data_IF_359497887975
#
_entry.id   IF_359497887975
#
_cell.length_a   1.000
_cell.length_b   1.000
_cell.length_c   1.000
_cell.angle_alpha   90.00
_cell.angle_beta   90.00
_cell.angle_gamma   90.00
#
_symmetry.space_group_name_H-M   'P 1'
#
loop_
_entity.id
_entity.type
_entity.pdbx_description
1 polymer ?
#
# COMPACT_ATOMS: atom_id res chain seq x y z
N UNK A 1 -20.01 -30.96 -42.55
CA UNK A 1 -19.54 -32.06 -40.87
C UNK A 1 -17.81 -31.98 -40.63
N UNK A 2 -16.56 -31.57 -41.53
CA UNK A 2 -15.83 -31.41 -41.27
C UNK A 2 -15.08 -30.38 -40.72
N UNK A 3 -15.92 -29.51 -41.23
CA UNK A 3 -15.45 -27.36 -40.35
C UNK A 3 -15.73 -27.61 -38.98
N UNK A 4 -16.37 -28.40 -38.47
CA UNK A 4 -17.29 -28.03 -37.09
C UNK A 4 -16.24 -28.47 -36.20
N UNK A 5 -15.54 -29.64 -36.35
CA UNK A 5 -14.42 -29.93 -35.33
C UNK A 5 -12.85 -29.11 -35.29
N UNK A 6 -12.72 -28.63 -36.39
CA UNK A 6 -11.56 -27.67 -36.51
C UNK A 6 -11.95 -26.40 -35.42
N UNK A 7 -12.84 -26.32 -35.38
CA UNK A 7 -13.28 -24.99 -34.08
C UNK A 7 -13.45 -25.61 -33.08
N UNK A 8 -13.83 -26.99 -32.58
CA UNK A 8 -13.95 -27.32 -31.10
C UNK A 8 -12.07 -27.54 -30.75
N UNK A 9 -11.43 -27.82 -31.62
CA UNK A 9 -10.20 -27.93 -31.12
C UNK A 9 -9.12 -27.22 -31.36
N UNK A 10 -9.48 -25.82 -31.46
CA UNK A 10 -8.77 -24.37 -31.20
C UNK A 10 -9.70 -23.93 -29.76
N UNK A 11 -10.51 -24.38 -29.18
CA UNK A 11 -11.38 -23.98 -27.70
C UNK A 11 -10.51 -24.35 -26.65
N UNK A 12 -9.69 -25.99 -26.85
CA UNK A 12 -9.50 -26.63 -25.80
C UNK A 12 -7.61 -26.23 -25.62
N UNK A 13 -7.19 -25.25 -26.33
CA UNK A 13 -6.01 -24.89 -26.04
C UNK A 13 -5.64 -23.77 -25.17
N UNK A 14 -6.79 -22.89 -25.06
CA UNK A 14 -6.39 -22.11 -23.95
C UNK A 14 -6.90 -21.79 -22.52
N UNK A 15 -6.81 -23.19 -22.19
CA UNK A 15 -6.49 -22.96 -20.72
C UNK A 15 -4.82 -23.59 -20.79
N UNK A 16 -4.16 -22.07 -21.17
CA UNK A 16 -2.83 -22.16 -20.14
C UNK A 16 -2.92 -22.51 -19.31
N UNK A 17 -1.96 -23.69 -18.31
CA UNK A 17 -1.97 -23.80 -17.17
C UNK A 17 -0.80 -22.66 -16.51
N UNK A 18 -1.67 -21.92 -15.70
CA UNK A 18 -0.78 -20.57 -15.49
C UNK A 18 0.28 -21.29 -14.66
N UNK A 19 1.80 -21.31 -15.21
CA UNK A 19 3.12 -21.49 -14.33
C UNK A 19 3.06 -21.02 -13.51
N UNK A 20 3.09 -20.99 -12.47
CA UNK A 20 3.82 -20.42 -11.38
C UNK A 20 5.01 -20.01 -11.39
N UNK A 21 5.77 -18.81 -11.48
CA UNK A 21 7.05 -17.85 -11.58
C UNK A 21 8.09 -18.42 -10.50
N UNK A 22 8.74 -19.19 -10.85
CA UNK A 22 9.83 -19.63 -9.75
C UNK A 22 10.04 -18.71 -8.97
N UNK A 23 9.65 -18.86 -7.65
CA UNK A 23 10.24 -17.91 -6.64
C UNK A 23 11.51 -19.08 -6.00
N UNK A 24 12.36 -17.92 -5.75
CA UNK A 24 13.49 -18.48 -4.66
C UNK A 24 13.77 -17.98 -3.14
N UNK A 25 13.89 -18.30 -2.39
CA UNK A 25 13.91 -17.45 -0.87
C UNK A 25 15.28 -17.86 -0.24
N UNK A 26 16.03 -16.96 0.02
CA UNK A 26 17.46 -17.10 0.68
C UNK A 26 17.65 -16.19 1.83
N UNK A 27 18.66 -16.49 3.26
CA UNK A 27 18.97 -14.89 3.93
C UNK A 27 20.56 -15.20 3.72
N UNK A 28 21.17 -14.02 3.55
CA UNK A 28 22.83 -13.83 3.73
C UNK A 28 23.31 -13.67 5.24
N UNK A 29 24.17 -14.10 5.70
CA UNK A 29 24.76 -14.37 6.94
C UNK A 29 24.11 -13.07 8.24
N UNK A 30 24.17 -12.26 7.12
CA UNK A 30 23.93 -10.70 8.05
C UNK A 30 22.38 -10.43 8.68
N UNK A 31 21.55 -11.40 8.07
CA UNK A 31 20.06 -11.52 8.43
C UNK A 31 19.40 -11.15 6.86
N UNK A 32 20.13 -10.31 6.00
CA UNK A 32 19.37 -9.97 5.14
C UNK A 32 18.33 -10.96 4.01
N UNK A 33 17.01 -10.67 3.84
CA UNK A 33 16.13 -11.72 3.91
C UNK A 33 16.19 -11.19 2.09
N UNK A 34 16.14 -12.38 0.91
CA UNK A 34 16.34 -12.09 -0.47
C UNK A 34 15.46 -12.68 -1.19
N UNK A 35 14.69 -12.12 -1.96
CA UNK A 35 13.53 -12.96 -2.58
C UNK A 35 13.26 -12.78 -4.38
N UNK A 36 14.23 -14.13 -5.04
CA UNK A 36 13.63 -14.10 -6.37
C UNK A 36 13.21 -14.06 -7.32
N UNK A 37 12.43 -13.99 -8.15
CA UNK A 37 11.22 -13.99 -8.93
C UNK A 37 11.80 -14.29 -10.41
N UNK A 38 11.97 -14.95 -10.88
CA UNK A 38 12.66 -15.84 -12.65
C UNK A 38 10.89 -14.76 -13.29
N UNK A 39 11.44 -14.44 -14.30
CA UNK A 39 10.43 -14.19 -15.22
C UNK A 39 11.38 -14.05 -16.73
N UNK A 40 11.03 -14.63 -17.47
CA UNK A 40 12.23 -14.85 -18.58
C UNK A 40 10.79 -13.91 -19.98
N UNK A 41 9.75 -13.44 -20.04
CA UNK A 41 9.32 -12.99 -21.06
C UNK A 41 9.36 -11.67 -21.21
N UNK A 42 10.02 -10.99 -20.70
CA UNK A 42 11.12 -9.90 -20.92
C UNK A 42 12.08 -9.45 -20.57
N UNK A 43 13.33 -9.20 -21.62
CA UNK A 43 14.70 -8.66 -21.13
C UNK A 43 14.51 -7.81 -20.15
N UNK A 44 13.90 -7.40 -18.97
CA UNK A 44 13.96 -6.61 -18.10
C UNK A 44 14.30 -6.91 -16.45
N UNK A 45 14.61 -6.43 -15.44
CA UNK A 45 15.33 -6.73 -14.40
C UNK A 45 14.30 -5.47 -13.31
N UNK A 46 14.00 -6.00 -12.57
CA UNK A 46 13.34 -4.79 -11.18
C UNK A 46 14.15 -5.66 -10.11
N UNK A 47 14.80 -4.24 -9.32
CA UNK A 47 15.58 -4.30 -8.27
C UNK A 47 14.56 -3.72 -6.59
N UNK A 48 14.56 -4.09 -5.84
CA UNK A 48 13.47 -3.33 -4.72
C UNK A 48 14.23 -3.90 -3.74
N UNK A 49 14.67 -2.98 -2.93
CA UNK A 49 14.88 -2.91 -1.50
C UNK A 49 13.65 -2.37 -0.31
N UNK A 50 13.49 -3.42 0.45
CA UNK A 50 11.65 -2.97 1.85
C UNK A 50 12.65 -3.09 2.90
N UNK A 51 12.40 -2.14 3.72
CA UNK A 51 12.41 -1.66 5.09
C UNK A 51 11.33 -1.59 5.87
N UNK A 52 11.39 -2.58 6.91
CA UNK A 52 10.54 -2.97 7.60
C UNK A 52 10.44 -1.65 8.86
N UNK A 53 10.12 -0.65 8.10
CA UNK A 53 10.35 0.79 8.91
C UNK A 53 9.68 1.75 7.85
N UNK A 54 8.10 2.66 8.98
CA UNK A 54 7.75 3.45 8.28
C UNK A 54 7.36 4.77 9.40
N UNK A 55 6.14 4.97 8.78
CA UNK A 55 5.91 6.66 9.38
C UNK A 55 5.12 5.98 10.91
N UNK A 56 4.55 4.67 10.96
CA UNK A 56 4.31 3.94 12.17
C UNK A 56 5.01 3.86 13.28
N UNK A 57 6.49 3.85 12.87
CA UNK A 57 7.89 3.46 13.86
C UNK A 57 8.60 4.67 14.21
N UNK A 58 7.77 6.09 13.56
CA UNK A 58 8.27 7.13 14.34
C UNK A 58 8.24 7.56 15.76
N UNK A 59 9.25 8.26 16.35
CA UNK A 59 8.71 8.43 18.28
C UNK A 59 8.03 10.05 17.48
N UNK A 60 7.05 9.94 19.13
CA UNK A 60 6.04 10.98 18.68
C UNK A 60 7.15 12.42 18.52
N UNK A 61 6.45 13.46 18.70
CA UNK A 61 6.86 14.67 17.64
C UNK A 61 8.22 14.66 16.84
N UNK A 62 8.51 13.38 16.31
CA UNK A 62 9.60 13.15 15.13
C UNK A 62 8.85 12.65 13.88
N UNK A 63 7.53 12.98 13.76
CA UNK A 63 6.95 12.86 12.75
C UNK A 63 7.40 13.15 11.06
N UNK A 64 7.41 12.46 9.88
CA UNK A 64 8.06 13.13 8.53
C UNK A 64 9.58 12.48 8.57
N UNK A 65 10.10 11.94 9.58
CA UNK A 65 11.41 11.23 9.38
C UNK A 65 11.67 10.29 8.37
N UNK A 66 10.76 9.72 8.51
CA UNK A 66 10.71 8.13 7.70
C UNK A 66 10.98 8.71 5.98
N UNK A 67 10.06 10.08 5.79
CA UNK A 67 9.72 10.61 4.53
C UNK A 67 11.21 11.18 4.34
N UNK A 68 11.10 11.83 5.37
CA UNK A 68 12.40 12.93 5.01
C UNK A 68 13.59 11.73 4.45
N UNK A 69 14.18 10.91 5.81
CA UNK A 69 15.06 10.51 4.82
C UNK A 69 15.19 9.51 3.80
N UNK A 70 13.93 9.05 3.06
CA UNK A 70 13.52 8.66 1.86
C UNK A 70 14.08 9.54 0.74
N UNK A 71 14.22 10.86 1.01
CA UNK A 71 14.80 12.06 -0.28
C UNK A 71 16.05 11.81 -0.05
N UNK A 72 16.89 11.99 1.44
CA UNK A 72 18.06 11.86 1.52
C UNK A 72 18.77 10.88 1.43
N UNK A 73 18.71 9.70 1.03
CA UNK A 73 18.88 8.28 0.31
C UNK A 73 19.29 8.35 -1.20
N UNK A 74 18.75 9.88 -1.68
CA UNK A 74 19.02 9.86 -3.29
C UNK A 74 20.24 10.90 -3.61
N UNK A 75 20.59 11.48 -2.45
CA UNK A 75 21.58 12.55 -2.34
C UNK A 75 23.23 11.99 -2.39
N UNK A 76 23.54 12.05 -1.09
CA UNK A 76 25.00 12.48 -1.30
C UNK A 76 25.54 11.06 -0.16
N UNK A 77 26.25 9.86 -1.42
CA UNK A 77 27.14 8.67 -0.48
C UNK A 77 28.61 8.69 -0.29
N UNK A 78 29.60 7.57 0.20
CA UNK A 78 30.73 8.02 0.41
C UNK A 78 31.31 8.34 -1.21
N UNK A 79 30.54 7.44 -2.16
CA UNK A 79 31.50 7.42 -3.66
C UNK A 79 30.40 8.22 -4.89
N UNK A 80 29.44 8.97 -4.20
CA UNK A 80 28.56 9.52 -5.61
C UNK A 80 28.31 10.66 -5.09
N UNK A 81 28.14 11.85 -5.56
CA UNK A 81 28.10 12.72 -5.35
C UNK A 81 26.36 13.49 -5.20
N UNK A 82 25.56 14.27 -4.85
CA UNK A 82 24.55 14.80 -5.21
C UNK A 82 23.76 14.80 -6.40
N UNK A 83 22.88 13.55 -6.41
CA UNK A 83 22.08 13.05 -7.72
C UNK A 83 23.01 12.48 -8.18
N UNK A 84 24.26 12.03 -8.38
CA UNK A 84 25.13 11.13 -9.23
C UNK A 84 24.68 9.74 -9.53
N UNK A 85 23.92 9.45 -8.21
CA UNK A 85 22.96 8.04 -8.51
C UNK A 85 22.12 7.84 -9.37
N UNK A 86 20.80 9.31 -9.32
CA UNK A 86 19.90 9.13 -10.42
C UNK A 86 20.70 9.65 -11.74
N UNK A 87 21.69 10.26 -11.62
CA UNK A 87 22.28 10.44 -13.24
C UNK A 87 22.39 9.27 -13.90
N UNK A 88 23.20 8.48 -12.94
CA UNK A 88 23.91 7.28 -12.90
C UNK A 88 22.74 6.20 -14.28
N UNK A 89 21.69 5.98 -12.96
CA UNK A 89 20.40 5.24 -13.53
C UNK A 89 19.88 5.71 -14.55
N UNK A 90 19.88 7.28 -14.60
CA UNK A 90 19.40 7.36 -15.85
C UNK A 90 19.79 7.05 -17.45
N UNK A 91 21.41 7.48 -16.94
CA UNK A 91 22.34 6.73 -18.34
C UNK A 91 22.39 5.31 -18.83
N UNK A 92 21.93 4.75 -18.06
CA UNK A 92 22.15 3.73 -18.40
C UNK A 92 20.58 2.95 -18.51
N UNK A 93 19.44 3.68 -18.34
CA UNK A 93 18.23 3.45 -18.98
C UNK A 93 17.38 3.16 -17.94
N UNK A 94 17.47 2.84 -16.84
CA UNK A 94 16.97 2.51 -15.45
C UNK A 94 15.92 3.42 -15.19
N UNK A 95 15.15 3.21 -14.51
CA UNK A 95 13.75 3.83 -13.89
C UNK A 95 13.99 3.15 -12.46
N UNK A 96 13.88 4.64 -11.70
CA UNK A 96 14.17 4.72 -9.72
C UNK A 96 13.43 5.69 -9.36
N UNK A 97 13.42 5.07 -8.40
CA UNK A 97 11.82 6.07 -7.46
C UNK A 97 11.93 5.09 -5.64
N UNK A 98 11.25 5.79 -4.98
CA UNK A 98 11.04 5.41 -3.53
C UNK A 98 9.65 5.82 -3.58
N UNK A 99 9.00 4.75 -2.49
CA UNK A 99 7.81 5.66 -1.78
C UNK A 99 7.94 5.59 -0.11
N UNK A 100 7.52 5.88 1.03
CA UNK A 100 7.32 5.77 2.25
C UNK A 100 5.91 5.42 2.58
N UNK A 101 5.61 4.52 3.41
CA UNK A 101 4.54 4.18 3.72
C UNK A 101 4.14 3.96 5.29
N UNK A 102 2.95 4.01 5.84
CA UNK A 102 2.64 3.58 7.13
C UNK A 102 3.72 3.05 7.60
N UNK A 103 3.63 1.05 7.18
CA UNK A 103 4.39 0.33 7.84
C UNK A 103 6.18 0.11 7.61
N UNK A 104 6.35 0.69 5.98
CA UNK A 104 7.66 0.24 5.08
C UNK A 104 8.50 1.36 4.49
N UNK A 105 9.28 1.58 4.81
CA UNK A 105 9.77 2.15 2.83
C UNK A 105 10.83 1.39 2.18
N UNK A 106 10.57 1.52 0.76
CA UNK A 106 11.06 0.75 -0.18
C UNK A 106 11.34 1.92 -1.16
N UNK A 107 12.52 1.03 -2.25
CA UNK A 107 13.68 1.87 -2.94
C UNK A 107 13.10 0.84 -4.32
N UNK A 108 13.17 1.24 -5.03
CA UNK A 108 13.05 0.49 -6.37
C UNK A 108 13.95 0.69 -7.82
N UNK A 109 14.62 -0.27 -8.66
CA UNK A 109 15.46 0.33 -9.84
C UNK A 109 15.02 -0.62 -10.59
N UNK A 110 14.46 -0.22 -12.36
CA UNK A 110 14.16 -1.19 -12.76
C UNK A 110 15.13 -1.18 -13.83
N UNK A 111 15.59 -1.97 -14.81
CA UNK A 111 16.51 -1.98 -15.79
C UNK A 111 16.54 -3.09 -17.06
N UNK A 112 17.05 -2.91 -18.37
CA UNK A 112 17.00 -4.04 -19.07
C UNK A 112 18.16 -5.22 -18.29
N UNK A 113 17.99 -6.37 -18.43
CA UNK A 113 18.04 -7.63 -17.63
C UNK A 113 19.93 -7.68 -17.40
N UNK A 114 21.15 -7.56 -17.99
CA UNK A 114 21.94 -7.62 -18.01
C UNK A 114 22.49 -6.40 -17.27
N UNK A 115 22.12 -5.23 -16.87
CA UNK A 115 22.46 -4.57 -15.84
C UNK A 115 21.93 -4.76 -14.35
N UNK A 116 21.60 -5.88 -14.31
CA UNK A 116 21.36 -6.25 -12.50
C UNK A 116 22.82 -6.12 -11.70
N UNK A 117 23.84 -6.17 -12.17
CA UNK A 117 25.15 -5.95 -11.27
C UNK A 117 24.97 -4.44 -11.04
N UNK A 118 25.16 -3.39 -11.79
CA UNK A 118 24.81 -2.16 -12.03
C UNK A 118 23.66 -1.45 -10.41
N UNK A 119 22.50 -1.93 -11.31
CA UNK A 119 21.66 -1.82 -9.65
C UNK A 119 21.59 -2.52 -8.32
N UNK A 120 22.25 -4.04 -8.39
CA UNK A 120 22.56 -3.98 -6.88
C UNK A 120 24.15 -3.21 -6.80
N UNK A 121 25.29 -2.73 -7.20
CA UNK A 121 26.15 -2.11 -6.91
C UNK A 121 25.44 -0.46 -5.75
N UNK A 122 24.68 -0.39 -7.04
CA UNK A 122 23.90 1.35 -6.46
C UNK A 122 22.43 1.19 -5.70
N UNK A 123 22.38 0.13 -4.62
CA UNK A 123 21.43 -0.03 -4.04
C UNK A 123 22.53 -0.60 -2.85
N UNK A 124 23.34 -1.31 -2.77
CA UNK A 124 24.50 -1.30 -2.04
C UNK A 124 25.26 -0.22 -1.55
N UNK A 125 25.59 0.53 -2.53
CA UNK A 125 26.29 1.91 -2.37
C UNK A 125 25.37 3.32 -1.31
N UNK A 126 24.12 3.36 -1.64
CA UNK A 126 23.18 4.15 -0.97
C UNK A 126 22.72 3.60 0.50
N UNK A 127 22.65 2.27 0.25
CA UNK A 127 22.50 1.54 1.85
C UNK A 127 23.71 1.66 2.61
N UNK A 128 24.87 1.12 2.18
CA UNK A 128 25.83 1.00 3.20
C UNK A 128 26.55 2.77 3.49
N UNK A 129 26.64 3.62 2.49
CA UNK A 129 27.82 4.26 2.46
C UNK A 129 26.76 5.90 2.28
N UNK A 130 25.25 5.71 2.56
CA UNK A 130 24.89 7.10 2.90
C UNK A 130 25.42 8.24 3.80
N UNK A 131 25.56 9.20 3.16
CA UNK A 131 25.69 10.47 3.73
C UNK A 131 25.06 11.29 4.50
N UNK A 132 24.92 11.97 5.50
CA UNK A 132 23.35 12.87 5.59
C UNK A 132 24.55 14.21 6.17
N UNK A 133 24.86 15.25 5.46
CA UNK A 133 24.99 16.38 5.83
C UNK A 133 24.16 17.38 6.07
N UNK A 134 24.58 18.43 7.36
CA UNK A 134 23.54 19.37 7.71
C UNK A 134 22.94 19.84 6.05
N UNK A 135 23.69 20.22 5.56
CA UNK A 135 23.65 21.06 4.44
C UNK A 135 22.38 20.78 3.72
N UNK A 136 22.44 19.33 3.09
CA UNK A 136 21.48 18.58 2.30
C UNK A 136 20.04 18.17 2.81
N UNK A 137 20.19 17.91 4.42
CA UNK A 137 19.31 17.71 5.35
C UNK A 137 18.56 18.97 5.60
N UNK A 138 18.80 20.16 5.69
CA UNK A 138 18.35 21.13 5.49
C UNK A 138 17.46 21.85 4.23
N UNK A 139 18.49 21.44 3.09
CA UNK A 139 17.64 21.46 1.65
C UNK A 139 16.80 20.83 1.64
N UNK A 140 16.58 19.65 1.74
CA UNK A 140 15.40 18.41 1.45
C UNK A 140 13.91 18.90 2.40
N UNK A 141 14.24 19.07 4.05
CA UNK A 141 13.39 19.44 4.48
C UNK A 141 13.03 20.95 3.83
N UNK A 142 13.49 21.42 3.05
CA UNK A 142 12.68 22.77 2.39
C UNK A 142 11.88 22.18 1.56
N UNK A 143 12.31 21.08 0.80
CA UNK A 143 11.73 19.67 -0.28
C UNK A 143 10.35 19.66 0.27
N UNK A 144 10.63 18.75 1.07
CA UNK A 144 9.23 17.91 1.76
C UNK A 144 8.50 19.25 2.42
N UNK A 145 8.62 20.23 3.19
CA UNK A 145 8.05 21.16 3.60
C UNK A 145 7.30 21.83 2.41
N UNK A 146 7.95 22.15 1.34
CA UNK A 146 7.00 22.61 0.03
C UNK A 146 6.02 20.99 -0.77
N UNK A 147 6.30 20.06 -0.88
CA UNK A 147 5.78 18.60 -1.16
C UNK A 147 4.66 19.08 -0.40
N UNK A 148 4.82 19.09 1.33
CA UNK A 148 3.34 18.89 2.13
C UNK A 148 2.60 19.99 1.70
N UNK A 149 3.13 21.28 1.40
CA UNK A 149 2.19 22.27 1.37
C UNK A 149 1.05 22.28 0.01
N UNK A 150 1.49 21.47 -1.24
CA UNK A 150 1.57 21.33 -2.39
C UNK A 150 0.54 20.48 -2.16
N UNK A 151 0.88 19.20 -1.47
CA UNK A 151 -0.30 18.30 -1.85
C UNK A 151 -1.18 17.67 -0.67
N UNK A 152 -0.81 18.85 0.83
CA UNK A 152 -1.91 18.95 2.05
C UNK A 152 -2.88 19.82 2.11
N UNK A 153 -1.19 20.61 2.87
CA UNK A 153 -1.87 21.91 3.11
C UNK A 153 -2.94 23.24 2.19
N UNK A 154 -2.24 23.36 1.11
CA UNK A 154 -2.66 23.80 -0.49
C UNK A 154 -4.14 23.23 -0.51
N UNK A 155 -4.59 21.83 -0.35
CA UNK A 155 -5.74 21.47 -0.68
C UNK A 155 -6.86 20.82 0.68
N UNK A 156 -7.47 21.93 0.46
CA UNK A 156 -8.64 21.60 1.39
C UNK A 156 -9.79 19.89 1.79
N UNK A 157 -9.52 19.52 0.71
CA UNK A 157 -9.92 17.55 0.66
C UNK A 157 -8.80 16.92 1.39
N UNK A 158 -7.47 16.77 0.92
CA UNK A 158 -6.18 16.42 1.69
C UNK A 158 -6.19 16.71 3.16
N UNK A 159 -6.35 17.97 3.18
CA UNK A 159 -6.20 18.62 4.89
C UNK A 159 -7.67 17.83 5.49
N UNK A 160 -9.03 17.67 5.02
CA UNK A 160 -9.69 17.20 5.89
C UNK A 160 -9.67 15.78 5.83
N UNK A 161 -8.70 14.84 4.72
CA UNK A 161 -8.18 13.49 4.90
C UNK A 161 -7.50 13.15 6.22
N UNK A 162 -6.55 14.33 6.38
CA UNK A 162 -5.33 14.19 7.12
C UNK A 162 -6.32 13.98 8.86
N UNK A 163 -6.97 15.27 8.52
CA UNK A 163 -7.56 15.36 9.92
C UNK A 163 -8.84 14.42 10.56
N UNK A 164 -9.10 13.83 9.82
CA UNK A 164 -9.86 12.59 9.52
C UNK A 164 -9.44 10.97 9.98
N UNK A 165 -8.27 11.27 9.46
CA UNK A 165 -7.32 9.89 9.76
C UNK A 165 -6.90 10.20 11.49
N UNK A 166 -6.79 10.96 11.84
CA UNK A 166 -6.10 11.33 13.48
C UNK A 166 -7.62 11.45 14.09
N UNK A 167 -8.95 11.55 13.95
CA UNK A 167 -9.75 10.97 14.83
C UNK A 167 -10.32 9.44 14.83
N UNK A 168 -9.85 8.94 13.36
CA UNK A 168 -10.69 7.76 12.69
C UNK A 168 -9.51 6.64 13.55
N UNK A 169 -7.91 6.82 13.87
CA UNK A 169 -7.39 6.15 14.26
C UNK A 169 -6.27 6.52 15.41
N UNK A 170 -7.23 7.03 16.33
CA UNK A 170 -6.46 7.54 17.65
C UNK A 170 -5.59 6.44 18.44
N UNK A 171 -4.53 7.09 18.80
CA UNK A 171 -3.37 6.56 19.87
C UNK A 171 -2.61 4.82 18.88
N UNK A 172 -2.34 5.39 17.96
CA UNK A 172 -2.12 4.26 16.90
C UNK A 172 -1.14 5.16 15.98
N UNK A 173 0.14 4.61 15.67
CA UNK A 173 0.98 5.41 14.18
C UNK A 173 0.38 5.51 13.13
N UNK A 174 -1.05 5.21 12.79
CA UNK A 174 -1.68 5.59 11.55
C UNK A 174 -2.35 6.84 11.64
N UNK A 175 -2.42 7.08 12.61
CA UNK A 175 -3.40 8.77 13.21
C UNK A 175 -2.49 9.40 12.32
N UNK A 176 -1.11 9.71 12.68
CA UNK A 176 -0.11 10.93 11.68
C UNK A 176 -0.08 10.38 10.18
N UNK A 177 -0.01 11.67 9.48
CA UNK A 177 0.32 11.45 8.05
C UNK A 177 1.92 11.33 7.67
N UNK A 178 2.34 10.47 6.56
CA UNK A 178 3.75 9.69 6.23
C UNK A 178 4.19 11.06 6.39
N UNK A 179 3.86 11.81 5.81
CA UNK A 179 4.89 13.15 5.53
C UNK A 179 5.08 13.70 6.77
N UNK A 180 4.57 13.54 8.08
CA UNK A 180 4.56 13.89 8.78
C UNK A 180 4.04 15.74 9.45
N UNK A 181 3.34 15.46 10.81
CA UNK A 181 2.71 16.82 10.64
C UNK A 181 3.55 18.19 10.72
N UNK A 182 2.88 19.24 10.24
CA UNK A 182 4.01 20.69 9.59
C UNK A 182 4.65 21.06 10.74
N UNK A 183 4.48 21.31 11.80
CA UNK A 183 4.76 21.86 13.03
C UNK A 183 6.08 21.11 13.45
N UNK A 184 6.16 19.06 13.18
CA UNK A 184 7.15 18.67 13.52
C UNK A 184 7.71 18.78 12.90
N UNK A 185 7.54 18.34 11.41
CA UNK A 185 8.31 18.15 10.44
C UNK A 185 9.14 19.70 10.28
N UNK A 186 8.95 20.57 10.37
CA UNK A 186 9.68 22.00 10.73
C UNK A 186 10.77 21.95 11.69
N UNK A 187 10.30 21.35 12.87
CA UNK A 187 11.15 21.39 13.99
C UNK A 187 12.01 19.75 13.82
N UNK A 188 12.53 19.23 12.86
CA UNK A 188 13.43 17.63 12.76
C UNK A 188 14.86 18.22 12.76
N UNK A 189 15.81 17.98 12.77
CA UNK A 189 17.12 17.90 12.90
C UNK A 189 17.97 16.88 12.34
N UNK A 190 19.31 16.81 11.71
CA UNK A 190 20.00 16.18 11.05
C UNK A 190 20.36 14.75 12.07
N UNK A 191 19.96 15.01 13.32
CA UNK A 191 20.41 13.99 14.26
C UNK A 191 19.74 12.85 14.32
N UNK A 192 17.96 13.10 14.14
CA UNK A 192 16.79 12.06 13.85
C UNK A 192 17.00 11.55 12.77
N UNK A 193 17.50 12.09 11.35
CA UNK A 193 17.62 11.38 10.75
C UNK A 193 18.79 10.25 10.67
N UNK A 194 19.93 10.23 11.06
CA UNK A 194 21.24 9.74 10.96
C UNK A 194 20.49 8.55 12.39
N UNK A 195 20.05 8.90 13.27
CA UNK A 195 19.74 7.71 14.29
C UNK A 195 18.60 7.05 13.63
N UNK A 196 17.87 7.94 12.59
CA UNK A 196 16.67 6.80 11.93
C UNK A 196 17.19 5.81 10.69
N UNK A 197 17.99 6.48 10.15
CA UNK A 197 18.96 5.63 9.18
C UNK A 197 20.06 4.47 9.64
N UNK A 198 20.68 4.99 10.60
CA UNK A 198 21.58 4.00 11.98
C UNK A 198 20.47 2.68 12.45
N UNK A 199 19.29 3.33 12.53
CA UNK A 199 18.37 2.46 13.61
C UNK A 199 17.45 1.29 12.47
N UNK A 200 17.30 1.72 11.43
CA UNK A 200 16.22 0.70 10.17
C UNK A 200 16.85 0.43 9.28
N UNK A 201 17.85 0.99 8.83
CA UNK A 201 18.69 0.93 7.45
C UNK A 201 19.71 -0.03 7.67
N UNK A 202 19.47 -1.37 8.17
CA UNK A 202 20.46 -2.89 8.28
C UNK A 202 19.81 -3.76 7.70
N UNK A 203 20.84 -4.68 7.15
CA UNK A 203 20.14 -5.94 6.50
C UNK A 203 19.18 -6.67 7.36
N UNK A 204 19.59 -7.43 8.39
CA UNK A 204 18.45 -8.12 9.16
C UNK A 204 16.90 -7.21 9.38
N UNK A 205 16.71 -5.57 9.04
CA UNK A 205 15.55 -5.08 8.99
C UNK A 205 15.18 -4.61 7.32
N UNK A 206 15.54 -5.57 6.37
CA UNK A 206 15.35 -5.33 5.24
C UNK A 206 14.80 -6.74 4.03
N UNK A 207 14.13 -6.14 3.43
CA UNK A 207 14.02 -7.99 2.23
C UNK A 207 14.02 -6.86 1.11
N UNK A 208 15.44 -7.61 0.82
CA UNK A 208 15.68 -7.62 -1.38
C UNK A 208 15.10 -8.31 -2.12
N UNK A 209 14.30 -7.75 -2.53
CA UNK A 209 13.44 -8.49 -4.06
C UNK A 209 14.06 -8.37 -5.57
N UNK A 210 14.36 -9.10 -5.95
CA UNK A 210 14.21 -9.27 -7.42
C UNK A 210 13.60 -10.07 -8.21
N UNK A 211 12.92 -9.51 -9.13
CA UNK A 211 12.41 -9.67 -9.86
C UNK A 211 12.90 -9.65 -12.06
N UNK A 212 12.45 -10.96 -12.58
CA UNK A 212 12.41 -10.31 -13.92
C UNK A 212 13.40 -11.55 -14.42
N UNK A 213 14.29 -11.31 -15.54
CA UNK A 213 14.89 -11.98 -16.72
C UNK A 213 16.54 -12.68 -15.81
N UNK A 214 16.16 -13.03 -14.97
CA UNK A 214 17.26 -13.43 -13.99
C UNK A 214 16.97 -14.48 -12.99
N UNK A 215 18.34 -15.74 -13.47
CA UNK A 215 17.97 -16.94 -12.26
C UNK A 215 18.61 -16.67 -10.39
N UNK A 216 17.82 -16.78 -10.21
CA UNK A 216 18.58 -17.53 -9.03
C UNK A 216 20.06 -17.30 -8.56
N UNK A 217 20.74 -18.68 -9.74
CA UNK A 217 21.91 -18.91 -9.72
C UNK A 217 22.94 -17.70 -9.94
N UNK A 218 22.51 -16.41 -11.02
CA UNK A 218 23.16 -15.43 -11.46
C UNK A 218 22.79 -14.28 -10.01
N UNK A 219 21.82 -14.16 -9.95
CA UNK A 219 21.82 -13.37 -8.42
C UNK A 219 22.11 -13.44 -7.18
N UNK A 220 22.43 -14.68 -7.08
CA UNK A 220 22.71 -14.96 -5.14
C UNK A 220 24.57 -14.25 -5.06
N UNK A 221 25.46 -14.65 -6.14
CA UNK A 221 26.50 -14.18 -5.95
C UNK A 221 26.89 -12.73 -6.53
N UNK A 222 25.85 -12.14 -6.36
CA UNK A 222 25.83 -10.21 -7.12
C UNK A 222 25.53 -9.91 -5.96
N UNK A 223 24.58 -10.55 -4.74
CA UNK A 223 24.53 -10.53 -3.93
C UNK A 223 25.35 -10.72 -2.77
N UNK A 224 25.49 -11.55 -2.83
CA UNK A 224 26.68 -11.62 -1.33
C UNK A 224 27.90 -11.25 -1.81
N UNK A 225 28.25 -11.03 -3.29
CA UNK A 225 29.30 -9.85 -3.62
C UNK A 225 28.71 -8.26 -3.12
N UNK A 226 27.76 -7.84 -3.21
CA UNK A 226 27.47 -6.20 -2.80
C UNK A 226 26.72 -5.94 -1.66
N UNK A 227 26.40 -7.27 -0.91
CA UNK A 227 25.47 -7.26 0.09
C UNK A 227 26.42 -8.06 1.19
N UNK A 228 27.39 -8.64 1.27
CA UNK A 228 27.53 -9.79 2.38
C UNK A 228 28.52 -9.49 2.94
N UNK A 229 29.42 -8.01 2.77
CA UNK A 229 30.40 -7.66 3.84
C UNK A 229 29.74 -6.06 4.76
N UNK A 230 28.52 -6.25 4.56
CA UNK A 230 27.36 -5.10 5.45
C UNK A 230 27.27 -6.18 7.06
N UNK A 231 27.96 -5.01 7.85
CA UNK A 231 27.14 -5.13 9.45
C UNK A 231 25.96 -5.74 9.53
N UNK A 232 25.38 -6.97 10.35
CA UNK A 232 23.99 -7.47 10.42
C UNK A 232 23.43 -5.98 11.21
N UNK A 233 23.72 -5.29 11.61
CA UNK A 233 23.17 -4.42 12.68
C UNK A 233 22.15 -5.02 13.43
N UNK A 234 21.71 -4.07 14.55
CA UNK A 234 20.85 -4.50 15.65
C UNK A 234 19.47 -4.54 14.74
N UNK A 235 18.43 -5.52 14.53
CA UNK A 235 17.06 -5.55 13.82
C UNK A 235 16.53 -5.03 15.20
N UNK A 236 15.73 -3.42 14.97
CA UNK A 236 14.65 -3.01 15.84
C UNK A 236 13.50 -3.79 15.91
N UNK A 237 12.46 -3.63 17.29
CA UNK A 237 11.52 -4.17 17.77
C UNK A 237 10.57 -3.26 17.46
N UNK A 238 9.78 -3.86 16.72
CA UNK A 238 8.65 -3.18 16.22
C UNK A 238 7.43 -3.89 17.24
N UNK A 239 6.84 -2.23 17.87
CA UNK A 239 5.63 -2.58 18.35
C UNK A 239 4.34 -3.13 17.58
N UNK A 240 3.68 -3.63 18.27
CA UNK A 240 2.11 -4.24 18.33
C UNK A 240 1.51 -2.58 17.66
N UNK A 241 1.18 -2.66 16.32
CA UNK A 241 0.30 -1.36 15.93
C UNK A 241 -1.33 -1.40 16.02
N UNK A 242 -1.68 -2.60 16.69
CA UNK A 242 -3.12 -3.06 16.81
C UNK A 242 -3.66 -2.78 18.56
N UNK A 243 -2.75 -2.26 18.94
CA UNK A 243 -2.66 -1.42 20.39
C UNK A 243 -4.27 -0.09 20.40
N UNK A 244 -5.12 -0.73 21.00
CA UNK A 244 -6.24 0.47 21.81
C UNK A 244 -7.04 0.06 20.00
N UNK A 245 -7.80 -0.76 19.85
CA UNK A 245 -8.84 -0.85 18.84
C UNK A 245 -9.96 0.41 19.78
N UNK A 246 -10.31 1.20 18.57
CA UNK A 246 -10.85 2.60 19.27
C UNK A 246 -12.45 2.06 19.65
N UNK A 247 -12.32 2.41 20.56
CA UNK A 247 -13.91 1.83 21.55
C UNK A 247 -15.14 3.20 20.88
N UNK A 248 -16.20 2.80 20.78
CA UNK A 248 -17.42 3.43 20.17
C UNK A 248 -17.25 4.28 18.62
N UNK A 249 -18.04 4.64 18.50
CA UNK A 249 -18.58 5.86 17.22
C UNK A 249 -17.52 6.90 17.75
N UNK A 250 -16.84 7.48 16.32
CA UNK A 250 -16.58 9.12 16.56
C UNK A 250 -16.78 10.01 15.45
N UNK A 251 -17.30 11.12 15.49
CA UNK A 251 -17.70 11.94 14.70
C UNK A 251 -16.92 13.06 14.83
N UNK A 252 -17.00 13.69 13.75
CA UNK A 252 -16.30 14.97 13.33
C UNK A 252 -17.23 16.17 12.40
N UNK A 253 -17.09 17.22 12.32
CA UNK A 253 -17.55 18.21 11.20
C UNK A 253 -16.40 19.04 10.81
N UNK A 254 -15.78 18.84 9.80
CA UNK A 254 -14.79 19.86 9.57
C UNK A 254 -15.62 21.17 8.41
N UNK A 255 -15.27 22.32 9.04
CA UNK A 255 -15.22 23.29 7.93
C UNK A 255 -13.95 24.11 7.27
N UNK A 256 -13.89 23.60 6.04
CA UNK A 256 -13.13 24.05 5.20
C UNK A 256 -13.13 24.90 4.06
N UNK A 257 -12.60 25.18 3.05
CA UNK A 257 -12.50 26.26 1.82
C UNK A 257 -12.86 25.31 0.77
N UNK A 258 -13.56 23.96 0.91
CA UNK A 258 -14.29 23.35 0.19
C UNK A 258 -15.37 23.87 -0.71
N UNK A 259 -15.86 23.71 -2.01
CA UNK A 259 -16.38 23.71 -3.04
C UNK A 259 -17.97 23.14 -2.92
N UNK A 260 -17.70 21.59 -2.43
CA UNK A 260 -18.83 20.48 -2.67
C UNK A 260 -18.44 19.55 -1.10
N UNK A 261 -19.26 19.47 -0.30
CA UNK A 261 -19.87 18.94 0.82
C UNK A 261 -18.77 17.88 0.84
N UNK A 262 -18.23 16.61 1.51
CA UNK A 262 -17.57 15.74 1.72
C UNK A 262 -17.76 14.71 2.81
N UNK A 263 -18.89 13.33 2.54
CA UNK A 263 -18.64 12.71 3.46
C UNK A 263 -17.62 11.80 3.58
N UNK A 264 -16.96 11.16 4.73
CA UNK A 264 -15.56 10.25 4.91
C UNK A 264 -16.18 9.32 6.31
N UNK A 265 -16.12 7.96 5.77
CA UNK A 265 -16.53 7.02 7.14
C UNK A 265 -15.14 5.67 6.97
N UNK A 266 -14.93 5.66 7.79
CA UNK A 266 -13.70 4.66 7.93
C UNK A 266 -14.34 3.59 9.30
N UNK A 267 -14.30 2.57 9.09
CA UNK A 267 -14.42 1.03 9.49
C UNK A 267 -13.28 0.75 10.11
N UNK A 268 -12.40 0.44 11.33
CA UNK A 268 -11.66 -0.27 11.66
C UNK A 268 -11.97 -1.72 11.63
N UNK A 269 -10.79 -2.76 10.40
CA UNK A 269 -11.44 -4.22 10.11
C UNK A 269 -10.02 -4.43 10.64
N UNK A 270 -10.16 -5.79 10.84
CA UNK A 270 -9.09 -6.78 10.53
C UNK A 270 -8.43 -6.91 9.10
N UNK A 271 -7.13 -6.74 9.18
CA UNK A 271 -6.14 -6.82 8.21
C UNK A 271 -5.57 -8.13 7.49
N UNK A 272 -4.48 -8.36 6.98
CA UNK A 272 -4.78 -9.91 6.47
C UNK A 272 -3.62 -10.25 7.92
N UNK A 273 -3.20 -9.49 8.50
CA UNK A 273 -1.98 -9.74 9.19
C UNK A 273 -2.69 -9.45 10.50
N UNK A 274 -3.91 -9.25 11.23
CA UNK A 274 -4.49 -9.09 12.21
C UNK A 274 -5.81 -9.80 12.46
N UNK A 275 -5.94 -10.49 11.20
CA UNK A 275 -7.17 -11.61 11.20
C UNK A 275 -6.82 -13.15 11.83
N UNK A 276 -7.71 -13.44 13.09
CA UNK A 276 -7.71 -14.45 13.25
C UNK A 276 -7.84 -15.71 12.33
N UNK A 277 -8.36 -15.43 11.38
CA UNK A 277 -9.14 -16.44 10.61
C UNK A 277 -8.58 -15.78 9.40
N UNK A 278 -7.73 -16.34 8.39
CA UNK A 278 -7.14 -15.47 7.00
C UNK A 278 -8.74 -15.28 6.09
N UNK A 279 -9.57 -16.04 6.03
CA UNK A 279 -11.10 -16.16 5.21
C UNK A 279 -11.38 -14.47 5.80
N UNK A 280 -11.39 -14.05 6.75
CA UNK A 280 -12.31 -12.63 7.16
C UNK A 280 -11.50 -11.94 6.01
N UNK A 281 -10.10 -12.03 5.58
CA UNK A 281 -9.39 -10.27 4.83
C UNK A 281 -9.54 -10.85 3.41
N UNK A 282 -9.95 -12.11 2.64
CA UNK A 282 -10.92 -12.31 1.77
C UNK A 282 -12.22 -12.46 1.70
N UNK A 283 -13.16 -12.21 2.77
CA UNK A 283 -14.43 -11.93 3.03
C UNK A 283 -14.40 -10.28 2.89
N UNK A 284 -14.26 -9.76 3.71
CA UNK A 284 -13.47 -8.06 3.55
C UNK A 284 -13.53 -7.59 2.03
N UNK A 285 -12.27 -8.10 1.22
CA UNK A 285 -12.16 -7.84 -0.11
C UNK A 285 -13.24 -8.52 -0.83
N UNK A 286 -14.07 -9.27 -0.97
CA UNK A 286 -15.07 -9.82 -1.60
C UNK A 286 -16.17 -8.89 -1.08
N UNK A 287 -16.69 -8.20 0.15
CA UNK A 287 -17.09 -7.05 0.36
C UNK A 287 -17.21 -5.95 -0.29
N UNK A 288 -15.89 -5.33 0.07
CA UNK A 288 -15.43 -4.02 -0.93
C UNK A 288 -15.60 -4.22 -2.22
N UNK A 289 -15.56 -5.17 -2.74
CA UNK A 289 -16.06 -5.48 -4.35
C UNK A 289 -17.27 -5.60 -4.59
N UNK A 290 -17.96 -6.02 -3.77
CA UNK A 290 -19.75 -6.26 -4.00
C UNK A 290 -20.23 -4.47 -3.97
N UNK A 291 -19.79 -3.97 -2.84
CA UNK A 291 -19.88 -2.65 -2.30
C UNK A 291 -19.54 -1.47 -3.94
N UNK A 292 -18.43 -1.48 -4.26
CA UNK A 292 -17.77 -0.54 -5.04
C UNK A 292 -16.74 -1.25 -6.03
N UNK A 293 -17.34 -2.44 -6.96
CA UNK A 293 -16.36 -3.28 -7.85
C UNK A 293 -16.76 -3.31 -9.22
N UNK A 294 -16.88 -1.40 -9.43
CA UNK A 294 -17.58 -0.91 -11.00
C UNK A 294 -18.31 -0.67 -10.99
N UNK A 295 -19.17 -0.13 -11.90
CA UNK A 295 -20.49 0.30 -12.48
C UNK A 295 -22.01 -0.63 -11.91
N UNK A 296 -21.17 -2.25 -11.81
CA UNK A 296 -22.43 -2.95 -11.49
C UNK A 296 -22.62 -2.84 -9.86
N UNK A 297 -21.59 -2.48 -8.95
CA UNK A 297 -21.49 -2.70 -7.62
C UNK A 297 -22.96 -1.70 -7.15
N UNK A 298 -23.09 -2.12 -5.69
CA UNK A 298 -24.14 -1.57 -4.93
C UNK A 298 -23.81 0.39 -4.93
N UNK A 299 -23.04 0.79 -4.67
CA UNK A 299 -22.98 1.82 -4.35
C UNK A 299 -23.13 2.59 -5.49
N UNK A 300 -22.36 2.20 -6.64
CA UNK A 300 -22.88 3.11 -8.19
C UNK A 300 -24.29 2.96 -8.80
N UNK A 301 -24.47 2.02 -8.54
CA UNK A 301 -25.89 1.13 -8.99
C UNK A 301 -26.98 1.89 -8.24
N UNK A 302 -26.89 1.73 -7.19
CA UNK A 302 -28.03 2.64 -6.39
C UNK A 302 -28.35 3.73 -5.77
N UNK A 303 -26.68 4.35 -5.16
CA UNK A 303 -26.41 5.56 -4.69
C UNK A 303 -26.16 6.61 -5.25
N UNK A 304 -25.46 6.53 -6.70
CA UNK A 304 -25.00 7.49 -7.83
C UNK A 304 -25.93 7.39 -9.03
N UNK A 305 -26.13 6.21 -9.84
CA UNK A 305 -27.01 6.19 -10.97
C UNK A 305 -28.32 6.19 -10.84
N UNK A 306 -28.92 5.07 -9.15
CA UNK A 306 -30.30 4.93 -8.98
C UNK A 306 -30.83 5.57 -8.66
N UNK A 307 -30.74 6.24 -7.02
CA UNK A 307 -31.11 7.18 -6.33
C UNK A 307 -30.93 8.57 -6.53
N UNK A 308 -29.85 8.50 -7.25
CA UNK A 308 -29.25 9.83 -7.88
C UNK A 308 -29.12 10.63 -6.12
N UNK A 309 -28.29 10.05 -4.98
CA UNK A 309 -27.66 10.77 -4.08
C UNK A 309 -26.61 11.25 -3.95
N UNK A 310 -25.77 10.23 -4.40
CA UNK A 310 -24.04 10.82 -4.47
C UNK A 310 -23.81 11.22 -5.91
N UNK A 311 -23.33 12.06 -6.19
CA UNK A 311 -22.25 12.93 -7.52
C UNK A 311 -21.31 12.07 -7.85
N UNK A 312 -20.46 11.47 -6.99
CA UNK A 312 -19.74 10.68 -6.45
C UNK A 312 -19.31 9.61 -5.65
N UNK A 313 -19.20 8.85 -5.03
CA UNK A 313 -18.81 7.90 -4.37
C UNK A 313 -18.12 6.55 -4.20
N UNK A 314 -17.87 6.14 -3.81
CA UNK A 314 -16.35 5.08 -3.54
C UNK A 314 -16.16 4.82 -1.88
N UNK A 315 -16.27 3.09 -1.80
CA UNK A 315 -16.06 2.52 -0.90
C UNK A 315 -14.56 0.97 -0.92
N UNK A 316 -13.62 0.79 -0.33
CA UNK A 316 -12.58 -0.10 -0.23
C UNK A 316 -12.52 -1.07 0.91
N UNK A 317 -12.05 -1.86 0.73
CA UNK A 317 -11.15 -2.44 1.87
C UNK A 317 -9.36 -2.48 1.81
N UNK A 318 -9.07 -1.62 2.57
CA UNK A 318 -7.37 -2.05 2.41
C UNK A 318 -6.69 -2.42 3.90
N UNK A 319 -6.69 -4.00 3.67
CA UNK A 319 -6.21 -4.81 4.68
C UNK A 319 -5.14 -5.23 4.24
N UNK A 320 -4.28 -4.95 3.52
CA UNK A 320 -2.46 -5.42 3.78
C UNK A 320 -1.59 -3.92 4.07
N UNK A 321 -1.75 -3.93 5.93
CA UNK A 321 -1.14 -2.88 6.89
C UNK A 321 -0.85 -4.03 8.19
N UNK A 322 0.29 -3.78 8.37
CA UNK A 322 0.82 -4.51 9.99
C UNK A 322 -0.12 -4.92 10.86
N UNK A 323 -1.01 -3.40 11.27
CA UNK A 323 -2.12 -3.04 12.18
C UNK A 323 -3.17 -3.71 11.43
N UNK A 324 -4.36 -2.90 12.20
CA UNK A 324 -5.72 -3.25 11.46
C UNK A 324 -5.77 -2.59 10.36
N UNK A 325 -6.55 -2.95 9.17
CA UNK A 325 -7.28 -2.17 8.08
C UNK A 325 -8.20 -1.31 8.54
N UNK A 326 -8.72 -1.34 7.06
CA UNK A 326 -9.44 -0.27 6.52
C UNK A 326 -10.63 -0.43 5.97
N UNK A 327 -11.89 0.15 6.47
CA UNK A 327 -12.76 -0.10 5.23
C UNK A 327 -13.52 1.52 5.31
N UNK A 328 -13.07 1.98 3.81
CA UNK A 328 -13.62 2.88 3.36
C UNK A 328 -15.11 3.18 2.80
N UNK A 329 -15.65 4.64 3.38
CA UNK A 329 -16.86 4.60 2.00
C UNK A 329 -16.33 6.88 1.99
N UNK A 330 -16.50 7.35 0.96
CA UNK A 330 -16.24 8.28 0.82
C UNK A 330 -17.51 8.58 -0.47
N UNK A 331 -18.15 10.22 -0.24
CA UNK A 331 -18.73 10.60 -1.30
C UNK A 331 -19.12 11.86 -1.15
N UNK A 332 -19.61 12.59 -2.48
CA UNK A 332 -20.06 14.16 -2.07
C UNK A 332 -21.39 13.63 -3.36
N UNK A 333 -22.30 14.86 -1.88
CA UNK A 333 -23.93 14.72 -2.54
C UNK A 333 -24.19 15.31 -3.66
N UNK A 334 -25.04 14.62 -4.46
CA UNK A 334 -25.80 16.08 -5.61
C UNK A 334 -26.81 16.77 -4.89
N UNK A 335 -26.86 18.05 -5.49
CA UNK A 335 -26.98 19.16 -5.24
C UNK A 335 -28.50 18.96 -4.32
N UNK A 336 -29.05 19.95 -3.30
CA UNK A 336 -30.15 19.69 -2.17
C UNK A 336 -30.00 18.25 -1.56
N UNK A 337 -29.18 17.42 -1.61
CA UNK A 337 -28.95 15.63 -0.91
C UNK A 337 -27.82 16.07 0.38
N UNK A 338 -28.13 16.17 1.56
CA UNK A 338 -27.44 16.32 2.87
C UNK A 338 -26.45 15.00 2.51
N UNK A 339 -25.49 15.35 3.59
CA UNK A 339 -24.48 15.10 4.26
C UNK A 339 -24.77 12.88 5.08
N UNK A 340 -26.05 13.76 5.77
CA UNK A 340 -26.92 12.67 6.86
C UNK A 340 -27.74 11.65 5.66
N UNK A 341 -28.08 12.36 4.62
CA UNK A 341 -28.79 11.03 3.92
C UNK A 341 -27.97 10.15 3.11
N UNK A 342 -27.05 10.82 2.64
CA UNK A 342 -25.61 9.41 1.99
C UNK A 342 -24.85 8.84 3.05
N UNK A 343 -25.02 9.10 4.66
CA UNK A 343 -24.58 8.42 5.49
C UNK A 343 -25.36 7.02 5.38
N UNK A 344 -26.94 7.77 5.84
CA UNK A 344 -28.01 6.78 5.87
C UNK A 344 -28.36 5.85 4.66
N UNK A 345 -27.82 6.03 3.59
CA UNK A 345 -27.88 5.41 2.31
C UNK A 345 -26.86 4.34 2.22
N UNK A 346 -25.55 4.59 2.72
CA UNK A 346 -24.61 3.67 2.40
C UNK A 346 -24.62 2.67 3.84
N UNK A 347 -25.39 2.99 4.79
CA UNK A 347 -25.45 1.98 5.97
C UNK A 347 -26.88 1.11 5.66
N UNK A 348 -27.45 1.70 4.93
CA UNK A 348 -28.64 0.90 4.40
C UNK A 348 -28.13 -0.31 3.08
N UNK A 349 -27.25 0.13 2.80
CA UNK A 349 -26.51 -1.17 1.50
C UNK A 349 -25.82 -1.70 2.86
N UNK A 350 -25.29 -1.58 3.38
CA UNK A 350 -24.46 -2.67 4.23
C UNK A 350 -25.30 -3.59 5.20
N UNK A 351 -26.55 -2.72 5.43
CA UNK A 351 -27.87 -3.58 5.98
C UNK A 351 -28.27 -4.35 5.24
N UNK A 352 -28.23 -4.01 4.27
CA UNK A 352 -29.30 -5.00 3.09
C UNK A 352 -28.15 -6.46 2.87
N UNK A 353 -26.87 -6.21 2.76
CA UNK A 353 -25.70 -7.47 2.98
C UNK A 353 -25.74 -8.12 3.96
N UNK A 354 -25.56 -7.51 5.55
CA UNK A 354 -25.82 -8.17 6.98
C UNK A 354 -27.25 -9.21 6.93
N UNK A 355 -28.42 -8.32 6.55
CA UNK A 355 -29.52 -8.97 6.59
C UNK A 355 -29.79 -10.44 5.31
N UNK A 356 -29.25 -9.97 4.31
CA UNK A 356 -29.57 -10.98 3.09
C UNK A 356 -27.76 -10.77 2.37
N UNK A 357 -27.34 -12.46 2.45
CA UNK A 357 -26.02 -12.55 1.69
C UNK A 357 -26.23 -11.97 0.45
N UNK A 358 -25.23 -11.87 -0.34
CA UNK A 358 -25.12 -11.53 -1.84
C UNK A 358 -25.34 -12.81 -2.87
N UNK A 359 -26.04 -12.93 -4.08
CA UNK A 359 -26.35 -13.25 -4.63
C UNK A 359 -25.18 -13.94 -5.64
N UNK A 360 -25.22 -15.57 -5.95
CA UNK A 360 -24.05 -16.52 -6.41
C UNK A 360 -23.47 -15.65 -7.69
N UNK A 361 -24.65 -14.89 -8.68
CA UNK A 361 -24.31 -14.33 -9.90
C UNK A 361 -23.39 -12.49 -9.57
N UNK A 362 -23.86 -12.04 -8.60
CA UNK A 362 -23.15 -11.19 -7.83
C UNK A 362 -21.69 -11.56 -6.93
N UNK A 363 -21.49 -12.09 -6.66
CA UNK A 363 -20.01 -12.85 -6.20
C UNK A 363 -19.37 -13.09 -7.17
N UNK A 364 -19.99 -13.97 -8.25
CA UNK A 364 -19.02 -14.39 -9.20
C UNK A 364 -18.31 -13.34 -9.99
N UNK A 365 -19.23 -12.38 -10.43
CA UNK A 365 -19.06 -11.05 -10.97
C UNK A 365 -17.98 -9.77 -10.16
N UNK A 366 -17.80 -10.26 -9.31
CA UNK A 366 -16.99 -9.47 -8.19
C UNK A 366 -15.49 -10.09 -8.18
N UNK A 367 -15.69 -11.80 -8.08
CA UNK A 367 -14.82 -12.73 -8.08
C UNK A 367 -13.39 -12.59 -9.03
N UNK A 368 -14.45 -12.86 -10.71
CA UNK A 368 -13.97 -11.96 -11.47
C UNK A 368 -13.09 -10.72 -11.85
N UNK A 369 -13.51 -9.68 -11.45
CA UNK A 369 -13.34 -8.56 -11.02
C UNK A 369 -11.74 -8.34 -10.30
N UNK A 370 -11.89 -8.68 -8.86
CA UNK A 370 -10.46 -8.95 -8.29
C UNK A 370 -9.58 -9.87 -9.16
N UNK A 371 -9.79 -10.95 -9.30
CA UNK A 371 -8.92 -12.01 -9.87
C UNK A 371 -8.64 -11.25 -11.31
N UNK A 372 -9.11 -10.69 -11.90
CA UNK A 372 -8.53 -9.48 -13.25
C UNK A 372 -7.74 -8.65 -13.13
N UNK A 373 -7.67 -8.15 -11.78
CA UNK A 373 -6.84 -7.02 -11.45
C UNK A 373 -5.87 -7.42 -10.87
N UNK A 374 -5.59 -8.63 -10.20
CA UNK A 374 -4.41 -9.42 -9.65
C UNK A 374 -3.34 -10.17 -10.97
N UNK A 375 -4.01 -10.25 -12.11
CA UNK A 375 -3.70 -10.46 -13.30
C UNK A 375 -2.64 -9.52 -13.78
N UNK A 376 -3.82 -8.66 -14.25
CA UNK A 376 -3.03 -7.52 -14.71
C UNK A 376 -1.41 -6.55 -13.38
N UNK A 377 -1.86 -6.66 -12.43
CA UNK A 377 -0.87 -6.54 -11.14
C UNK A 377 0.46 -6.95 -11.55
N UNK A 378 0.12 -8.64 -11.66
CA UNK A 378 1.72 -9.69 -11.87
C UNK A 378 1.56 -9.97 -13.36
N UNK A 379 1.05 -9.64 -13.87
CA UNK A 379 1.80 -9.19 -16.02
C UNK A 379 2.78 -8.04 -15.61
N UNK A 380 3.00 -6.97 -15.09
CA UNK A 380 4.49 -6.74 -14.83
C UNK A 380 5.61 -6.80 -13.67
N UNK A 381 6.64 -6.94 -14.13
CA UNK A 381 7.84 -7.49 -13.27
C UNK A 381 8.19 -6.55 -11.88
N UNK A 382 7.36 -4.89 -12.44
CA UNK A 382 7.53 -4.23 -11.14
C UNK A 382 6.06 -4.55 -10.15
N UNK A 383 5.33 -5.08 -10.55
CA UNK A 383 3.98 -5.48 -9.72
C UNK A 383 4.29 -6.49 -8.93
N UNK A 384 4.81 -8.06 -9.82
CA UNK A 384 5.38 -9.02 -9.04
C UNK A 384 6.82 -8.50 -8.05
N UNK A 385 7.44 -7.77 -7.94
CA UNK A 385 8.30 -7.28 -6.92
C UNK A 385 8.20 -6.29 -5.45
N UNK A 386 6.75 -5.49 -5.94
CA UNK A 386 5.78 -5.04 -5.08
C UNK A 386 5.04 -5.84 -4.13
N UNK A 387 4.39 -6.87 -5.10
CA UNK A 387 3.17 -7.93 -4.22
C UNK A 387 4.58 -9.27 -2.81
N UNK A 388 5.29 -9.38 -3.18
CA UNK A 388 6.52 -9.97 -2.89
C UNK A 388 6.76 -8.97 -1.59
N UNK A 389 7.36 -8.10 -2.17
CA UNK A 389 8.25 -7.36 -0.95
C UNK A 389 7.30 -6.75 0.06
N UNK A 390 5.56 -6.26 -0.36
CA UNK A 390 5.07 -5.64 0.70
C UNK A 390 4.44 -6.71 1.61
N UNK A 391 4.16 -8.26 1.28
CA UNK A 391 3.46 -9.25 1.75
C UNK A 391 4.86 -9.18 3.25
N UNK A 392 6.13 -9.77 2.63
CA UNK A 392 7.80 -9.59 3.64
C UNK A 392 7.91 -8.79 4.71
N UNK A 393 7.58 -7.67 3.99
CA UNK A 393 7.73 -6.53 5.37
C UNK A 393 6.27 -6.38 6.02
N UNK A 394 5.31 -6.74 5.97
CA UNK A 394 4.32 -7.00 6.93
C UNK A 394 4.38 -8.54 7.59
N UNK A 395 5.19 -9.04 7.61
CA UNK A 395 5.35 -10.27 7.88
C UNK A 395 4.76 -11.31 7.72
N UNK A 396 3.92 -11.08 6.88
CA UNK A 396 3.42 -12.14 6.35
C UNK A 396 3.98 -12.94 5.01
N UNK A 397 3.44 -14.77 5.45
CA UNK A 397 4.12 -15.38 4.18
C UNK A 397 3.78 -15.06 2.72
N UNK A 398 4.56 -14.38 2.04
CA UNK A 398 4.73 -14.24 0.15
C UNK A 398 3.97 -15.48 -0.52
N UNK A 399 4.55 -16.63 -0.23
CA UNK A 399 3.44 -17.72 -0.42
C UNK A 399 2.12 -17.48 -0.92
N UNK A 400 1.28 -16.62 0.01
CA UNK A 400 0.08 -16.37 0.21
C UNK A 400 -0.90 -15.55 -1.07
N UNK A 401 0.36 -15.31 -1.89
CA UNK A 401 -0.08 -14.37 -3.42
C UNK A 401 -0.32 -15.30 -4.25
N UNK A 402 0.67 -16.20 -4.03
CA UNK A 402 -0.07 -17.52 -5.23
C UNK A 402 -1.09 -18.30 -4.77
N UNK A 403 -1.19 -18.17 -3.64
CA UNK A 403 -2.98 -18.89 -3.20
C UNK A 403 -4.10 -17.97 -3.32
N UNK A 404 -3.99 -16.98 -3.66
CA UNK A 404 -4.78 -15.85 -3.26
C UNK A 404 -5.90 -15.85 -4.01
N UNK A 405 -5.88 -16.21 -5.44
CA UNK A 405 -6.90 -16.76 -6.49
C UNK A 405 -8.33 -18.20 -5.79
N UNK A 406 -7.04 -18.94 -5.17
CA UNK A 406 -7.98 -20.18 -5.04
C UNK A 406 -8.25 -19.50 -3.28
N UNK A 407 -7.76 -18.73 -2.45
CA UNK A 407 -8.30 -18.77 -1.19
C UNK A 407 -9.47 -17.44 -1.52
N UNK A 408 -9.67 -16.61 -2.41
CA UNK A 408 -10.86 -15.53 -3.08
C UNK A 408 -11.39 -16.77 -3.53
N UNK A 409 -11.25 -17.59 -4.50
CA UNK A 409 -12.36 -18.75 -4.77
C UNK A 409 -13.29 -19.26 -3.56
N UNK A 410 -12.54 -19.74 -2.37
CA UNK A 410 -13.46 -20.33 -1.30
C UNK A 410 -14.50 -19.72 -0.30
N UNK A 411 -14.26 -18.50 -0.85
CA UNK A 411 -15.11 -17.29 -0.25
C UNK A 411 -16.77 -17.26 -0.31
N UNK A 412 -17.82 -17.33 0.89
CA UNK A 412 -18.93 -17.73 0.13
C UNK A 412 -20.02 -16.91 0.57
N UNK A 413 -21.15 -16.59 -0.25
CA UNK A 413 -22.06 -15.33 0.47
C UNK A 413 -22.25 -14.96 1.26
N UNK A 414 -22.15 -16.09 2.51
CA UNK A 414 -22.43 -15.83 4.16
C UNK A 414 -21.34 -15.56 5.17
N UNK A 415 -19.98 -15.50 4.31
CA UNK A 415 -18.79 -14.78 4.78
C UNK A 415 -19.07 -13.80 4.42
N UNK A 416 -19.21 -12.88 3.28
CA UNK A 416 -19.52 -11.67 2.84
C UNK A 416 -20.38 -10.96 3.80
N UNK A 417 -21.40 -11.64 4.04
CA UNK A 417 -22.83 -11.00 5.23
C UNK A 417 -21.86 -11.37 6.38
N UNK A 418 -21.52 -12.12 6.72
CA UNK A 418 -20.67 -12.03 7.60
C UNK A 418 -19.74 -10.94 8.28
N UNK A 419 -18.99 -10.79 7.55
CA UNK A 419 -18.02 -9.52 7.15
C UNK A 419 -18.66 -8.20 7.39
N UNK A 420 -19.78 -7.67 6.30
CA UNK A 420 -20.60 -6.72 6.89
C UNK A 420 -20.99 -6.47 8.16
N UNK A 421 -21.93 -7.64 8.77
CA UNK A 421 -22.69 -7.79 10.02
C UNK A 421 -21.82 -7.29 10.95
N UNK A 422 -20.48 -7.82 11.04
CA UNK A 422 -19.69 -7.78 11.98
C UNK A 422 -18.46 -6.93 12.47
N UNK A 423 -17.87 -6.66 11.23
CA UNK A 423 -17.09 -5.02 11.00
C UNK A 423 -17.43 -3.80 10.58
N UNK A 424 -18.73 -4.05 9.68
CA UNK A 424 -19.45 -2.67 9.00
C UNK A 424 -20.31 -2.14 10.34
N UNK A 425 -19.52 -1.78 11.38
CA UNK A 425 -20.66 -1.39 12.58
C UNK A 425 -20.27 -0.57 13.07
N UNK A 426 -21.15 0.43 13.92
CA UNK A 426 -21.37 2.17 14.85
C UNK A 426 -19.73 2.10 15.81
N UNK A 427 -19.75 0.56 16.32
CA UNK A 427 -18.33 0.94 17.20
C UNK A 427 -17.00 1.28 16.71
N UNK A 428 -17.16 0.50 15.40
CA UNK A 428 -15.96 0.54 14.96
C UNK A 428 -15.74 1.73 14.00
N UNK A 429 -16.33 2.67 13.76
CA UNK A 429 -16.90 3.48 12.75
C UNK A 429 -16.07 5.13 13.32
N UNK A 430 -15.80 5.79 12.48
CA UNK A 430 -15.64 7.25 12.10
C UNK A 430 -16.12 7.78 11.14
N UNK A 431 -16.37 8.72 11.46
CA UNK A 431 -17.23 9.80 10.51
C UNK A 431 -17.00 11.22 10.10
N UNK A 432 -16.75 11.88 9.39
CA UNK A 432 -16.36 13.25 9.19
C UNK A 432 -17.66 14.02 7.98
N UNK A 433 -18.12 14.63 8.50
CA UNK A 433 -19.04 15.65 7.92
C UNK A 433 -17.76 16.91 6.95
N UNK A 434 -17.49 17.15 5.64
CA UNK A 434 -16.44 18.11 5.32
C UNK A 434 -17.48 18.92 4.74
N UNK A 435 -17.79 20.41 5.48
CA UNK A 435 -18.68 21.70 4.69
C UNK A 435 -17.72 22.37 4.01
N UNK A 436 -18.59 23.21 3.52
CA UNK A 436 -17.90 25.09 2.95
C UNK A 436 -17.75 25.59 3.86
N UNK A 437 -16.79 26.22 4.44
CA UNK A 437 -16.57 27.39 5.08
C UNK A 437 -17.95 28.43 5.24
N UNK A 438 -18.53 29.31 5.69
CA UNK A 438 -19.25 30.47 5.15
C UNK A 438 -18.70 30.87 4.78
N UNK A 439 -18.79 31.61 3.47
CA UNK A 439 -17.96 32.75 3.00
C UNK A 439 -18.69 33.97 3.69
N UNK A 440 -17.78 34.82 4.55
CA UNK A 440 -18.10 36.47 5.41
C UNK A 440 -18.42 37.34 4.13
#
# INVERSE_FOLDING_TARGET
>A
MKALWIALALGALAVSARADLPTHEFQLDNGLDVLVREDHRAPVVTVMIWFKAGSIDEAPYETGVAHLLEHMMFRNSKHLAPGQFSRLAARFGGDVNAFTSYDFTAYYQQYEASRLPLALELEAERLKNLRIEDEDFHRELQVVMEERRQRTDDKPTALAWEKFQAVARPGTGYAHPIIGWRDQLAQLKPEQARSWYQRFYVPGNATLVIAGDVTEAEARPLVEKFFGDMPAGETPPRPDPTLNPPAGERRMTLRLPVRVPALYMLYNVPSLATAEDPATFYALTMLGGVLDGGLSARVESNMVRGQRLAAGAGAGYDGLQRGNGTFTFTASPNPGVSLDELEAAFEQEVRKIAEQPPGEEEMDRVRASVLAGQVYQRDSVMGQAMELGRLSVLGVDWRLAEQFDENLAKVTPEQVQRAARDWLVAERRAVAHVIPEEQQ
#
